data_IF_539811250648
#
_entry.id   IF_539811250648
#
_cell.length_a   1.000
_cell.length_b   1.000
_cell.length_c   1.000
_cell.angle_alpha   90.00
_cell.angle_beta   90.00
_cell.angle_gamma   90.00
#
_symmetry.space_group_name_H-M   'P 1'
#
loop_
_entity.id
_entity.type
_entity.pdbx_description
1 polymer ?
#
# COMPACT_ATOMS: atom_id res chain seq x y z
N UNK A 1 -30.66 -49.79 -2.24
CA UNK A 1 -29.29 -50.54 -1.86
C UNK A 1 -28.43 -50.05 -1.59
N UNK A 2 -27.54 -50.79 -0.09
CA UNK A 2 -26.49 -50.13 0.28
C UNK A 2 -25.75 -49.82 -0.66
N UNK A 3 -24.88 -48.84 -1.25
CA UNK A 3 -23.52 -48.60 -1.81
C UNK A 3 -22.49 -48.77 -1.45
N UNK A 4 -22.38 -49.93 -1.83
CA UNK A 4 -20.98 -50.86 -1.59
C UNK A 4 -19.60 -49.71 -2.09
N UNK A 5 -19.42 -48.58 -0.95
CA UNK A 5 -17.96 -47.81 -1.11
C UNK A 5 -17.01 -48.45 -1.06
N UNK A 6 -16.38 -47.95 -1.94
CA UNK A 6 -14.64 -48.47 -1.46
C UNK A 6 -13.91 -48.38 -0.69
N UNK A 7 -13.08 -49.10 0.26
CA UNK A 7 -12.24 -48.20 1.63
C UNK A 7 -11.62 -47.20 1.13
N UNK A 8 -11.26 -46.91 -0.57
CA UNK A 8 -10.54 -45.50 -0.79
C UNK A 8 -11.60 -44.49 -0.88
N UNK A 9 -12.55 -44.78 -0.71
CA UNK A 9 -13.59 -43.73 -0.95
C UNK A 9 -14.21 -43.47 0.32
N UNK A 10 -14.24 -44.33 1.49
CA UNK A 10 -14.71 -43.94 2.90
C UNK A 10 -13.81 -43.67 3.78
N UNK A 11 -12.23 -43.40 3.22
CA UNK A 11 -10.89 -42.55 3.32
C UNK A 11 -11.33 -41.15 3.00
N UNK A 12 -11.73 -41.17 1.99
CA UNK A 12 -12.05 -39.26 1.26
C UNK A 12 -13.20 -39.33 1.89
N UNK A 13 -14.19 -39.59 2.60
CA UNK A 13 -15.04 -39.33 3.74
C UNK A 13 -14.71 -39.05 4.72
N UNK A 14 -13.84 -39.62 5.44
CA UNK A 14 -13.10 -39.74 6.76
C UNK A 14 -12.66 -37.96 6.61
N UNK A 15 -11.89 -38.02 5.34
CA UNK A 15 -10.74 -36.75 5.03
C UNK A 15 -11.48 -35.50 4.83
N UNK A 16 -13.07 -35.95 4.38
CA UNK A 16 -13.47 -34.77 4.34
C UNK A 16 -14.49 -34.05 5.46
N UNK A 17 -14.22 -35.39 6.47
CA UNK A 17 -15.63 -34.96 7.85
C UNK A 17 -14.32 -34.38 8.74
N UNK A 18 -13.12 -34.61 8.71
CA UNK A 18 -11.96 -33.90 10.09
C UNK A 18 -11.08 -32.95 9.39
N UNK A 19 -11.41 -32.52 7.81
CA UNK A 19 -11.19 -31.11 7.10
C UNK A 19 -11.21 -30.05 8.00
N UNK A 20 -10.44 -29.10 8.68
CA UNK A 20 -10.32 -27.94 9.05
C UNK A 20 -10.27 -26.83 8.20
N UNK A 21 -10.11 -26.61 7.12
CA UNK A 21 -9.92 -25.58 5.68
C UNK A 21 -10.72 -25.86 5.02
N UNK A 22 -11.50 -24.79 4.47
CA UNK A 22 -12.85 -24.82 2.93
C UNK A 22 -11.95 -26.05 1.91
N UNK A 23 -10.11 -25.66 1.71
CA UNK A 23 -9.90 -26.44 0.64
C UNK A 23 -9.38 -27.46 0.79
N UNK A 24 -9.31 -27.73 1.92
CA UNK A 24 -9.00 -29.69 2.48
C UNK A 24 -10.33 -30.04 2.12
N UNK A 25 -11.98 -29.16 2.60
CA UNK A 25 -12.84 -29.80 2.21
C UNK A 25 -12.99 -30.37 0.69
N UNK A 26 -12.95 -28.90 -0.23
CA UNK A 26 -13.00 -28.92 -1.65
C UNK A 26 -11.72 -30.45 -2.15
N UNK A 27 -10.86 -30.46 -1.70
CA UNK A 27 -9.78 -31.46 -1.89
C UNK A 27 -10.46 -32.86 -1.89
N UNK A 28 -11.12 -33.13 -0.61
CA UNK A 28 -11.45 -34.28 -0.10
C UNK A 28 -12.86 -34.73 -1.16
N UNK A 29 -13.81 -33.64 -1.44
CA UNK A 29 -14.77 -34.08 -2.39
C UNK A 29 -14.55 -34.14 -3.99
N UNK A 30 -13.48 -34.02 -4.60
CA UNK A 30 -12.81 -33.73 -5.63
C UNK A 30 -12.06 -35.26 -5.63
N UNK A 31 -11.51 -35.37 -4.80
CA UNK A 31 -11.34 -37.50 -4.20
C UNK A 31 -12.34 -38.13 -4.44
N UNK A 32 -13.45 -37.88 -3.21
CA UNK A 32 -14.98 -38.54 -3.25
C UNK A 32 -15.43 -38.60 -4.73
N UNK A 33 -15.29 -37.72 -5.24
CA UNK A 33 -16.09 -37.68 -6.98
C UNK A 33 -15.16 -38.25 -7.59
N UNK A 34 -14.14 -38.65 -7.88
CA UNK A 34 -13.45 -39.50 -8.56
C UNK A 34 -13.27 -40.72 -8.07
N UNK A 35 -13.29 -41.35 -7.00
CA UNK A 35 -13.73 -42.55 -6.19
C UNK A 35 -14.92 -42.98 -6.33
N UNK A 36 -16.22 -42.15 -6.33
CA UNK A 36 -17.75 -42.59 -6.49
C UNK A 36 -17.69 -43.68 -7.56
N UNK A 37 -18.74 -44.42 -6.98
CA UNK A 37 -19.46 -45.38 -8.20
C UNK A 37 -20.01 -45.02 -9.48
N UNK A 38 -19.95 -45.70 -10.40
CA UNK A 38 -20.45 -44.57 -11.88
C UNK A 38 -21.24 -45.24 -12.33
N UNK A 39 -22.13 -46.26 -11.57
CA UNK A 39 -22.99 -46.78 -12.51
C UNK A 39 -24.78 -46.06 -11.50
N UNK A 40 -25.59 -46.08 -12.82
CA UNK A 40 -26.77 -46.12 -12.58
C UNK A 40 -27.92 -45.63 -11.37
N UNK A 41 -27.31 -46.27 -10.22
CA UNK A 41 -27.71 -46.26 -8.73
C UNK A 41 -27.09 -45.17 -7.91
N UNK A 42 -25.93 -45.19 -8.23
CA UNK A 42 -25.24 -44.30 -7.68
C UNK A 42 -24.86 -42.45 -8.18
N UNK A 43 -26.34 -41.84 -9.08
CA UNK A 43 -26.44 -40.90 -9.68
C UNK A 43 -26.85 -39.83 -8.73
N UNK A 44 -27.42 -40.34 -7.72
CA UNK A 44 -28.13 -39.28 -6.56
C UNK A 44 -26.98 -39.06 -5.53
N UNK A 45 -25.85 -39.56 -5.21
CA UNK A 45 -24.79 -39.71 -4.43
C UNK A 45 -23.76 -38.36 -5.49
N UNK A 46 -23.35 -38.27 -6.89
CA UNK A 46 -22.52 -37.75 -7.63
C UNK A 46 -23.49 -36.51 -7.80
N UNK A 47 -24.60 -36.45 -7.72
CA UNK A 47 -25.05 -34.80 -7.62
C UNK A 47 -24.54 -34.29 -6.98
N UNK A 48 -25.12 -35.10 -5.05
CA UNK A 48 -24.78 -34.21 -3.99
C UNK A 48 -23.59 -34.05 -3.93
N UNK A 49 -22.39 -34.58 -4.33
CA UNK A 49 -20.92 -34.43 -4.24
C UNK A 49 -20.55 -33.10 -5.23
N UNK A 50 -21.09 -32.85 -6.24
CA UNK A 50 -20.86 -31.86 -7.58
C UNK A 50 -21.73 -30.48 -6.81
N UNK A 51 -22.75 -30.60 -6.02
CA UNK A 51 -23.77 -29.92 -5.73
C UNK A 51 -22.61 -29.44 -4.44
N UNK A 52 -22.05 -29.97 -3.03
CA UNK A 52 -21.06 -29.71 -2.22
C UNK A 52 -19.52 -29.05 -2.95
N UNK A 53 -19.34 -29.16 -3.70
CA UNK A 53 -18.13 -28.72 -4.72
C UNK A 53 -18.41 -27.39 -4.97
N UNK A 54 -19.77 -27.14 -5.86
CA UNK A 54 -19.99 -25.96 -6.44
C UNK A 54 -19.98 -24.93 -5.28
N UNK A 55 -20.61 -25.16 -3.97
CA UNK A 55 -21.31 -24.27 -2.83
C UNK A 55 -19.74 -23.96 -1.93
N UNK A 56 -18.64 -24.73 -1.96
CA UNK A 56 -17.53 -24.33 -1.11
C UNK A 56 -16.73 -23.57 -2.48
N UNK A 57 -16.71 -23.74 -3.47
CA UNK A 57 -15.96 -23.15 -4.72
C UNK A 57 -16.51 -21.84 -4.84
N UNK A 58 -17.93 -21.42 -4.63
CA UNK A 58 -18.25 -20.34 -4.23
C UNK A 58 -18.24 -19.24 -3.01
N UNK A 59 -18.14 -20.27 -2.21
CA UNK A 59 -17.51 -19.20 -0.39
C UNK A 59 -16.10 -19.19 -0.86
N UNK A 60 -15.55 -19.70 -1.11
CA UNK A 60 -14.00 -19.72 -1.28
C UNK A 60 -13.91 -18.10 -2.34
N UNK A 61 -14.28 -18.23 -3.16
CA UNK A 61 -14.84 -17.35 -3.96
C UNK A 61 -15.35 -15.81 -3.52
N UNK A 62 -16.36 -16.04 -2.92
CA UNK A 62 -17.12 -14.88 -2.09
C UNK A 62 -15.78 -14.26 -0.74
N UNK A 63 -15.04 -15.30 -0.48
CA UNK A 63 -14.28 -14.99 0.56
C UNK A 63 -12.45 -13.79 0.20
N UNK A 64 -12.26 -14.51 -1.17
CA UNK A 64 -11.53 -14.07 -1.85
C UNK A 64 -11.68 -12.69 -2.27
N UNK A 65 -13.34 -12.48 -2.88
CA UNK A 65 -13.68 -10.77 -3.34
C UNK A 65 -14.06 -10.07 -2.07
N UNK A 66 -13.99 -10.73 -1.24
CA UNK A 66 -14.27 -9.80 0.27
C UNK A 66 -12.74 -9.56 0.89
N UNK A 67 -11.93 -10.43 0.79
CA UNK A 67 -10.61 -9.95 1.16
C UNK A 67 -10.07 -8.96 -0.08
N UNK A 68 -10.37 -9.02 -1.10
CA UNK A 68 -10.17 -8.07 -1.80
C UNK A 68 -10.88 -6.80 -1.96
N UNK A 69 -12.10 -6.44 -1.18
CA UNK A 69 -12.89 -5.87 -1.18
C UNK A 69 -12.31 -5.15 0.33
N UNK A 70 -11.75 -5.89 1.62
CA UNK A 70 -11.22 -5.43 2.75
C UNK A 70 -10.07 -4.80 2.03
N UNK A 71 -9.33 -5.21 1.31
CA UNK A 71 -7.88 -4.61 0.98
C UNK A 71 -7.95 -3.57 0.43
N UNK A 72 -9.04 -3.33 -0.73
CA UNK A 72 -9.17 -1.85 -1.11
C UNK A 72 -9.60 -0.51 0.10
N UNK A 73 -10.37 -1.30 0.76
CA UNK A 73 -11.12 -0.18 1.58
C UNK A 73 -10.05 0.16 2.38
N UNK A 74 -9.25 -1.14 2.96
CA UNK A 74 -7.98 -1.11 3.99
C UNK A 74 -6.91 -0.24 3.57
N UNK A 75 -6.31 -0.24 1.97
CA UNK A 75 -5.25 0.68 1.60
C UNK A 75 -6.19 2.31 1.88
N UNK A 76 -7.04 2.71 1.76
CA UNK A 76 -7.53 4.00 1.72
C UNK A 76 -7.82 4.56 3.37
N UNK A 77 -7.38 3.46 4.42
CA UNK A 77 -7.76 4.02 5.66
C UNK A 77 -6.45 3.57 6.92
N UNK A 78 -5.33 3.82 5.92
CA UNK A 78 -4.36 3.56 6.60
C UNK A 78 -4.49 5.06 7.31
N UNK A 79 -3.94 5.59 8.40
CA UNK A 79 -3.63 7.13 7.96
C UNK A 79 -1.97 7.35 7.92
N UNK A 80 -2.08 8.13 6.48
CA UNK A 80 -0.69 8.35 6.26
C UNK A 80 0.23 9.02 7.57
N UNK A 81 0.63 8.14 8.21
CA UNK A 81 1.59 8.63 9.60
C UNK A 81 2.70 9.06 9.12
N UNK A 82 3.15 9.59 7.54
CA UNK A 82 4.12 10.76 6.81
C UNK A 82 3.53 11.23 6.04
N UNK A 83 3.87 12.16 5.26
CA UNK A 83 3.45 12.73 4.30
C UNK A 83 3.52 12.20 2.92
N UNK A 84 4.87 11.44 2.88
CA UNK A 84 4.47 10.91 1.46
C UNK A 84 5.93 9.66 1.40
N UNK A 85 5.63 9.03 0.39
CA UNK A 85 6.27 7.69 0.58
C UNK A 85 6.86 7.79 -0.68
N UNK A 86 8.38 7.30 -0.33
CA UNK A 86 9.24 7.36 -1.99
C UNK A 86 9.94 5.49 -1.75
N UNK A 87 9.78 5.02 -3.23
CA UNK A 87 10.30 3.48 -3.42
C UNK A 87 12.14 3.77 -3.90
N UNK A 88 12.12 3.20 -3.80
CA UNK A 88 13.80 3.01 -3.97
C UNK A 88 14.03 1.65 -5.04
N UNK A 89 14.37 1.64 -5.74
CA UNK A 89 14.59 0.55 -7.04
C UNK A 89 15.22 0.50 -8.05
N UNK A 90 15.95 -1.03 -8.25
CA UNK A 90 17.02 -1.17 -8.70
C UNK A 90 17.77 -2.74 -8.66
N UNK A 91 18.96 -2.77 -9.25
CA UNK A 91 19.37 -4.44 -9.43
C UNK A 91 20.10 -4.61 -8.00
N UNK A 92 20.22 -5.81 -8.19
CA UNK A 92 21.05 -6.60 -6.93
C UNK A 92 22.37 -5.66 -6.61
N UNK A 93 22.88 -5.16 -5.30
CA UNK A 93 24.09 -4.37 -5.29
C UNK A 93 24.01 -3.67 -6.41
N UNK A 94 23.32 -2.66 -6.46
CA UNK A 94 23.07 -1.44 -6.89
C UNK A 94 23.02 -0.29 -5.86
N UNK A 95 23.15 -0.25 -4.42
CA UNK A 95 23.14 0.46 -3.27
C UNK A 95 21.96 0.91 -2.61
N UNK A 96 20.76 -0.17 -3.10
CA UNK A 96 19.53 0.23 -2.12
C UNK A 96 19.77 0.85 -0.97
N UNK A 97 20.17 -0.71 -0.45
CA UNK A 97 19.67 -0.56 1.14
C UNK A 97 21.20 0.49 1.41
N UNK A 98 22.08 0.81 1.33
CA UNK A 98 23.05 1.89 1.35
C UNK A 98 22.29 2.93 1.47
N UNK A 99 21.40 3.22 0.03
CA UNK A 99 20.73 4.75 0.72
C UNK A 99 19.97 4.88 1.46
N UNK A 100 19.36 3.64 1.55
CA UNK A 100 17.96 3.71 2.51
C UNK A 100 18.53 3.81 3.89
N UNK A 101 20.05 3.19 3.86
CA UNK A 101 20.31 3.90 5.66
C UNK A 101 20.97 5.20 5.90
N UNK A 102 21.51 5.49 4.49
CA UNK A 102 22.17 6.77 4.62
C UNK A 102 20.58 7.95 4.68
N UNK A 103 19.79 7.95 4.21
CA UNK A 103 18.55 8.84 4.08
C UNK A 103 17.72 8.33 5.44
N UNK A 104 17.64 7.53 6.04
CA UNK A 104 16.91 7.21 7.48
C UNK A 104 17.67 7.23 8.36
N UNK A 105 18.83 7.70 8.56
CA UNK A 105 19.88 7.63 9.53
C UNK A 105 20.21 6.34 10.51
N UNK A 106 19.97 5.08 10.05
CA UNK A 106 19.93 3.98 10.38
C UNK A 106 19.04 3.21 11.15
N UNK A 107 18.04 3.45 10.86
CA UNK A 107 16.68 2.83 11.70
C UNK A 107 15.62 2.53 10.97
N UNK A 108 15.95 1.10 10.39
CA UNK A 108 14.95 0.65 9.10
C UNK A 108 14.51 -0.63 9.46
N UNK A 109 13.15 -0.79 9.64
CA UNK A 109 12.48 -1.92 10.12
C UNK A 109 11.81 -2.69 8.82
N UNK A 110 12.00 -3.95 9.49
CA UNK A 110 11.50 -4.93 8.18
C UNK A 110 9.69 -4.94 7.98
N UNK A 111 9.26 -4.51 6.71
CA UNK A 111 7.54 -4.50 6.77
C UNK A 111 7.13 -5.69 6.77
N UNK A 112 5.89 -6.19 7.05
CA UNK A 112 5.45 -7.32 6.37
C UNK A 112 4.36 -7.16 5.78
N UNK A 113 4.59 -7.65 4.06
CA UNK A 113 3.93 -7.61 3.54
C UNK A 113 3.24 -8.99 3.05
N UNK A 114 1.68 -9.02 3.26
CA UNK A 114 1.20 -10.55 2.91
C UNK A 114 1.48 -11.22 1.52
N UNK A 115 1.51 -12.28 1.72
CA UNK A 115 2.17 -12.97 -0.15
C UNK A 115 2.99 -12.46 -0.26
N UNK A 116 4.83 -12.19 0.75
CA UNK A 116 5.47 -11.82 0.15
C UNK A 116 6.55 -12.85 0.36
N UNK A 117 7.41 -13.70 -0.25
CA UNK A 117 8.35 -14.58 0.38
C UNK A 117 9.99 -13.66 0.59
N UNK A 118 9.95 -12.29 -0.04
CA UNK A 118 11.05 -11.54 0.32
C UNK A 118 10.35 -10.18 0.82
N UNK A 119 10.86 -9.61 1.78
CA UNK A 119 10.51 -8.42 2.85
C UNK A 119 11.12 -6.80 2.34
N UNK A 120 10.10 -6.39 1.75
CA UNK A 120 10.52 -4.90 1.56
C UNK A 120 11.25 -4.30 3.17
N UNK A 121 11.69 -3.06 2.93
CA UNK A 121 12.57 -2.58 4.34
C UNK A 121 12.01 -1.31 4.12
N UNK A 122 11.90 -1.20 5.04
CA UNK A 122 10.94 0.46 4.88
C UNK A 122 11.98 1.64 6.12
N UNK A 123 12.27 3.29 5.86
CA UNK A 123 13.15 3.54 7.21
C UNK A 123 12.09 5.15 6.84
N UNK A 124 12.18 6.01 7.98
CA UNK A 124 11.84 6.96 7.59
C UNK A 124 13.08 7.91 7.51
N UNK A 125 12.84 9.02 6.67
CA UNK A 125 13.21 10.45 6.13
C UNK A 125 12.83 11.10 6.87
N UNK A 126 13.71 11.53 7.98
CA UNK A 126 12.78 13.17 8.83
C UNK A 126 13.84 14.14 7.98
N UNK A 127 12.87 15.01 7.43
CA UNK A 127 13.34 15.90 6.46
C UNK A 127 13.15 17.52 6.65
N UNK A 128 13.11 18.24 7.07
CA UNK A 128 12.53 19.70 7.65
C UNK A 128 11.66 19.42 8.51
N UNK A 129 11.74 18.69 9.06
CA UNK A 129 10.68 18.41 10.03
C UNK A 129 9.57 17.17 9.76
N UNK A 130 9.73 16.73 8.62
CA UNK A 130 8.46 16.22 7.69
C UNK A 130 9.33 14.58 7.43
N UNK A 131 7.98 13.23 7.93
CA UNK A 131 8.70 12.82 7.56
C UNK A 131 8.00 11.70 6.86
N UNK A 132 9.29 11.29 6.10
CA UNK A 132 9.10 10.43 4.42
C UNK A 132 9.34 9.19 4.49
N UNK A 133 8.41 8.29 4.02
CA UNK A 133 8.57 6.88 4.39
C UNK A 133 9.36 6.56 2.96
N UNK A 134 10.30 6.15 3.39
CA UNK A 134 11.23 5.19 2.56
C UNK A 134 11.59 4.10 2.58
N UNK A 135 10.91 3.52 1.04
CA UNK A 135 10.56 1.92 0.86
C UNK A 135 11.50 1.42 -0.08
N UNK A 136 12.59 -0.07 0.66
CA UNK A 136 13.40 -0.65 -0.29
C UNK A 136 12.62 -1.84 -0.68
N UNK A 137 12.71 -1.89 -1.98
CA UNK A 137 11.54 -3.22 -2.79
C UNK A 137 13.06 -4.49 -2.92
N UNK A 138 12.57 -5.58 -2.89
CA UNK A 138 13.73 -6.14 -3.34
C UNK A 138 13.88 -6.20 -4.96
N UNK A 139 15.41 -6.34 -5.16
CA UNK A 139 15.77 -6.29 -6.70
C UNK A 139 14.70 -6.84 -7.64
N UNK A 140 14.90 -5.69 -8.82
CA UNK A 140 13.91 -5.89 -9.80
C UNK A 140 15.02 -7.00 -11.11
N UNK A 141 13.37 -8.06 -11.54
CA UNK A 141 14.64 -9.34 -12.32
C UNK A 141 13.78 -9.26 -13.44
N UNK A 142 14.23 -9.93 -14.54
CA UNK A 142 13.78 -9.94 -15.54
C UNK A 142 12.10 -10.78 -15.55
N UNK A 143 11.10 -10.63 -16.05
CA UNK A 143 9.96 -10.44 -16.05
C UNK A 143 9.53 -10.60 -14.63
N UNK A 144 9.53 -9.40 -13.65
CA UNK A 144 9.22 -9.02 -12.68
C UNK A 144 8.32 -9.56 -12.58
N UNK A 145 6.96 -9.01 -12.91
CA UNK A 145 5.43 -9.22 -12.77
C UNK A 145 5.08 -10.59 -13.08
N UNK A 146 5.80 -11.61 -13.59
CA UNK A 146 5.75 -12.72 -13.69
C UNK A 146 6.18 -13.67 -12.52
N UNK A 147 7.08 -12.82 -11.53
CA UNK A 147 7.31 -13.38 -10.22
C UNK A 147 6.58 -13.23 -9.51
N UNK A 148 6.60 -14.85 -8.25
CA UNK A 148 5.21 -14.90 -7.39
C UNK A 148 4.68 -13.64 -6.59
N UNK A 149 5.94 -12.39 -6.18
CA UNK A 149 5.65 -11.21 -5.66
C UNK A 149 6.11 -10.50 -6.26
N UNK A 150 6.03 -10.07 -7.41
CA UNK A 150 5.81 -9.43 -8.41
C UNK A 150 4.75 -8.36 -8.36
N UNK A 151 3.55 -8.54 -8.90
CA UNK A 151 2.69 -7.57 -8.77
C UNK A 151 2.73 -7.21 -7.32
N UNK A 152 2.83 -7.94 -6.04
CA UNK A 152 2.99 -6.84 -4.93
C UNK A 152 4.02 -6.01 -4.86
N UNK A 153 4.92 -5.94 -5.24
CA UNK A 153 6.14 -5.22 -5.37
C UNK A 153 5.87 -3.86 -6.49
N UNK A 154 4.92 -4.21 -7.23
CA UNK A 154 4.48 -3.58 -8.74
C UNK A 154 3.24 -2.53 -7.70
N UNK A 155 2.81 -3.06 -6.64
CA UNK A 155 1.88 -2.20 -6.25
C UNK A 155 2.67 -1.50 -4.89
N UNK A 156 3.36 -1.82 -4.13
CA UNK A 156 3.94 -0.73 -3.46
C UNK A 156 4.92 0.07 -4.65
N UNK A 157 5.45 0.00 -5.66
CA UNK A 157 5.58 0.71 -6.42
C UNK A 157 4.89 2.17 -7.00
N UNK A 158 3.85 1.38 -7.23
CA UNK A 158 2.48 2.27 -7.94
C UNK A 158 1.78 3.39 -6.86
N UNK A 159 1.85 3.02 -5.81
CA UNK A 159 1.38 3.48 -4.52
C UNK A 159 2.49 4.65 -4.07
N UNK A 160 3.64 4.34 -4.39
CA UNK A 160 4.44 5.74 -4.37
C UNK A 160 4.58 7.30 -4.76
N UNK A 161 4.59 8.18 -4.05
CA UNK A 161 4.74 9.82 -4.46
C UNK A 161 5.76 9.84 -5.24
N UNK A 162 7.05 8.94 -5.30
CA UNK A 162 8.12 9.28 -5.87
C UNK A 162 8.76 7.95 -5.91
N UNK A 163 9.73 7.62 -7.30
CA UNK A 163 10.89 6.24 -7.52
C UNK A 163 11.99 6.99 -7.50
N UNK A 164 13.10 6.23 -6.73
CA UNK A 164 14.47 6.35 -7.08
C UNK A 164 14.71 5.71 -7.73
N UNK A 165 15.84 5.27 -8.96
CA UNK A 165 16.04 5.04 -9.70
C UNK A 165 17.51 4.42 -9.55
N UNK A 166 18.05 3.85 -8.77
CA UNK A 166 19.67 3.05 -8.45
C UNK A 166 19.84 2.24 -9.72
N UNK A 167 21.28 2.29 -10.96
CA UNK A 167 21.59 1.67 -11.65
C UNK A 167 23.05 1.80 -11.93
N UNK A 168 24.06 1.11 -12.06
CA UNK A 168 25.73 1.54 -11.84
C UNK A 168 25.70 1.54 -13.45
N UNK A 169 24.90 1.05 -14.49
CA UNK A 169 25.19 0.80 -15.90
C UNK A 169 24.27 1.46 -16.63
N UNK A 170 24.22 2.17 -18.23
CA UNK A 170 23.20 2.14 -19.16
C UNK A 170 22.46 1.33 -19.22
N UNK A 171 23.13 -0.33 -19.34
CA UNK A 171 22.22 -1.37 -19.52
C UNK A 171 20.98 -1.19 -18.51
N UNK A 172 21.69 -1.97 -17.42
CA UNK A 172 20.53 -1.53 -16.24
C UNK A 172 19.31 -0.68 -16.20
N UNK A 173 19.93 0.51 -16.43
CA UNK A 173 18.69 1.73 -16.58
C UNK A 173 17.96 1.13 -17.53
N UNK A 174 18.44 0.85 -19.08
CA UNK A 174 17.18 0.65 -20.02
C UNK A 174 16.54 -0.36 -19.85
N UNK A 175 17.40 -1.68 -18.76
CA UNK A 175 16.48 -3.12 -18.34
C UNK A 175 15.15 -2.12 -17.14
N UNK A 176 15.52 -2.09 -16.34
CA UNK A 176 14.38 -0.87 -15.13
C UNK A 176 13.45 -0.32 -16.16
N UNK A 177 14.01 0.74 -16.73
CA UNK A 177 12.94 1.27 -17.63
C UNK A 177 11.77 0.45 -18.53
N UNK A 178 12.08 -0.66 -18.86
CA UNK A 178 11.01 -1.84 -19.70
C UNK A 178 10.57 -2.27 -18.44
N UNK A 179 10.99 -2.92 -17.65
CA UNK A 179 10.72 -3.88 -16.07
C UNK A 179 9.03 -2.61 -15.69
N UNK A 180 9.87 -1.43 -15.65
CA UNK A 180 8.79 -0.12 -14.81
C UNK A 180 8.37 0.09 -16.09
N UNK A 181 7.91 0.05 -17.29
CA UNK A 181 6.95 0.71 -18.57
C UNK A 181 5.32 1.08 -17.96
N UNK A 182 4.69 0.51 -17.32
CA UNK A 182 3.58 0.79 -17.36
C UNK A 182 3.64 1.71 -15.80
N UNK A 183 4.62 1.85 -14.73
CA UNK A 183 4.27 2.30 -14.09
C UNK A 183 4.74 4.16 -14.32
N UNK A 184 3.58 4.94 -14.13
CA UNK A 184 2.74 5.72 -14.11
C UNK A 184 3.49 7.10 -13.24
N UNK A 185 4.53 6.75 -12.05
CA UNK A 185 4.78 7.12 -10.59
C UNK A 185 6.16 8.09 -11.32
N UNK A 186 6.70 9.31 -11.05
CA UNK A 186 7.42 9.89 -11.31
C UNK A 186 8.69 9.25 -10.80
N UNK A 187 10.47 9.96 -11.43
CA UNK A 187 11.42 8.70 -11.20
C UNK A 187 12.59 10.24 -11.00
N UNK A 188 13.34 9.80 -10.00
CA UNK A 188 14.67 10.36 -9.92
C UNK A 188 15.31 9.72 -10.01
N UNK A 189 17.04 10.13 -10.82
CA UNK A 189 17.94 8.90 -10.61
C UNK A 189 18.62 9.31 -9.42
N UNK A 190 19.21 8.42 -8.92
CA UNK A 190 20.54 8.54 -7.87
C UNK A 190 21.56 9.17 -8.13
N UNK A 191 22.02 10.19 -7.42
CA UNK A 191 23.13 10.69 -8.50
C UNK A 191 24.67 11.02 -7.73
N UNK A 192 24.46 10.20 -6.32
CA UNK A 192 25.38 10.13 -4.64
C UNK A 192 25.93 11.71 -4.11
N UNK A 193 24.91 12.62 -4.65
CA UNK A 193 25.11 14.39 -4.18
C UNK A 193 24.66 13.89 -2.45
N UNK A 194 25.41 14.95 -1.95
CA UNK A 194 24.51 14.78 -0.74
C UNK A 194 23.52 15.84 -0.36
N UNK A 195 23.02 16.80 -1.42
CA UNK A 195 21.90 17.24 -1.26
C UNK A 195 20.70 16.51 -1.96
N UNK A 196 21.03 15.19 -1.72
CA UNK A 196 19.61 14.29 -2.42
C UNK A 196 18.56 14.60 -1.46
N UNK A 197 18.84 14.84 -0.66
CA UNK A 197 17.30 14.87 0.28
C UNK A 197 16.18 15.94 0.02
N UNK A 198 17.40 16.98 -0.28
CA UNK A 198 16.69 18.27 -1.54
C UNK A 198 15.79 18.04 -2.33
N UNK A 199 16.82 17.20 -3.34
CA UNK A 199 16.25 16.52 -4.37
C UNK A 199 14.98 15.58 -4.41
N UNK A 200 14.80 15.07 -4.01
CA UNK A 200 13.55 14.44 -3.11
C UNK A 200 12.39 15.44 -2.63
N UNK A 201 12.81 16.41 -1.50
CA UNK A 201 11.95 16.93 -1.14
C UNK A 201 11.40 18.29 -2.24
N UNK A 202 11.79 18.54 -3.24
CA UNK A 202 11.62 18.75 -4.50
C UNK A 202 10.50 18.48 -5.63
N UNK A 203 11.15 17.69 -5.88
CA UNK A 203 10.68 16.37 -6.84
C UNK A 203 9.05 15.98 -6.33
N UNK A 204 9.20 15.70 -5.01
CA UNK A 204 7.74 15.63 -4.25
C UNK A 204 6.52 16.83 -4.28
N UNK A 205 7.45 17.76 -4.57
CA UNK A 205 6.15 19.31 -4.93
C UNK A 205 5.63 19.35 -3.48
N UNK A 206 6.25 18.84 -2.35
CA UNK A 206 5.85 18.74 -0.88
C UNK A 206 5.96 20.93 -0.53
N UNK A 207 4.63 21.08 0.20
CA UNK A 207 4.94 22.59 1.28
C UNK A 207 4.94 22.09 2.77
N UNK A 208 5.17 22.91 3.72
CA UNK A 208 4.96 22.55 5.39
C UNK A 208 4.13 23.20 5.55
N UNK A 209 2.84 23.47 6.38
CA UNK A 209 2.10 23.90 6.95
C UNK A 209 1.91 23.64 8.22
N UNK A 210 2.18 24.85 9.30
CA UNK A 210 1.68 24.74 10.76
C UNK A 210 0.58 25.11 11.34
N UNK A 211 0.43 24.08 12.32
CA UNK A 211 -0.74 24.28 12.86
C UNK A 211 -0.98 25.38 14.10
N UNK A 212 -1.87 25.80 14.54
CA UNK A 212 -1.86 26.57 15.60
C UNK A 212 -3.17 26.61 16.49
N UNK A 213 -3.41 26.50 17.59
CA UNK A 213 -4.29 26.93 18.70
C UNK A 213 -4.65 28.15 18.83
N UNK A 214 -5.69 29.40 18.94
CA UNK A 214 -5.81 30.47 19.14
C UNK A 214 -5.17 30.87 20.50
N UNK A 215 -4.08 32.25 20.54
CA UNK A 215 -3.41 32.60 21.06
C UNK A 215 -2.32 31.95 21.62
N UNK A 216 -1.92 30.32 20.67
CA UNK A 216 -0.54 30.27 20.98
C UNK A 216 -0.03 29.97 20.19
N UNK A 217 1.95 29.53 20.36
CA UNK A 217 2.68 29.36 19.19
C UNK A 217 2.20 28.02 18.24
N UNK A 218 2.46 28.46 17.06
CA UNK A 218 2.27 27.02 16.55
C UNK A 218 3.19 25.55 16.67
N UNK A 219 2.01 24.93 16.30
CA UNK A 219 2.87 23.79 16.65
C UNK A 219 3.84 22.93 15.72
N UNK A 220 4.47 21.70 16.55
CA UNK A 220 5.40 20.68 15.43
C UNK A 220 4.93 19.49 16.22
N UNK A 221 5.34 18.52 14.69
CA UNK A 221 5.78 18.92 13.59
C UNK A 221 5.00 19.49 12.61
N UNK A 222 5.48 19.98 11.76
CA UNK A 222 4.38 20.82 10.47
C UNK A 222 3.60 19.49 9.63
N UNK A 223 2.73 19.97 9.61
CA UNK A 223 2.19 19.08 8.50
C UNK A 223 2.60 19.57 7.00
N UNK A 224 2.87 18.22 6.18
CA UNK A 224 3.16 18.67 4.40
C UNK A 224 1.60 18.07 3.74
N UNK A 225 1.91 18.78 3.04
CA UNK A 225 0.98 18.72 1.69
C UNK A 225 1.41 19.12 0.75
N UNK A 226 0.48 18.40 -0.62
CA UNK A 226 0.89 19.05 -1.48
C UNK A 226 1.05 20.67 -2.13
N UNK A 227 1.82 20.71 -2.86
CA UNK A 227 2.03 22.43 -3.53
C UNK A 227 0.77 22.05 -3.80
N UNK A 228 -0.42 23.92 -3.67
CA UNK A 228 -1.35 23.76 -3.98
C UNK A 228 -2.64 23.05 -3.51
N UNK A 229 -2.55 22.50 -2.15
CA UNK A 229 -3.67 22.59 -1.08
C UNK A 229 -3.75 23.59 -0.59
N UNK A 230 -5.01 23.07 -0.06
CA UNK A 230 -6.18 24.31 0.19
C UNK A 230 -6.29 24.00 2.02
N UNK A 231 -6.58 25.03 2.53
CA UNK A 231 -7.15 24.82 4.26
C UNK A 231 -8.47 23.56 4.51
N UNK A 232 -8.71 23.41 3.28
CA UNK A 232 -9.66 21.75 3.26
C UNK A 232 -9.00 20.64 3.66
N UNK A 233 -8.07 20.57 2.33
CA UNK A 233 -6.97 19.37 2.61
C UNK A 233 -6.08 19.34 4.19
N UNK A 234 -5.79 20.15 4.52
CA UNK A 234 -5.16 20.44 6.02
C UNK A 234 -6.10 19.83 6.78
N UNK A 235 -7.12 20.32 6.72
CA UNK A 235 -8.40 19.86 7.83
C UNK A 235 -8.94 18.79 7.73
N UNK A 236 -8.86 18.02 7.22
CA UNK A 236 -8.73 16.29 6.38
C UNK A 236 -8.05 15.84 7.24
N UNK A 237 -6.35 16.18 6.45
CA UNK A 237 -5.31 15.52 7.38
C UNK A 237 -5.50 15.82 8.83
N UNK A 238 -5.35 16.63 9.69
CA UNK A 238 -5.85 16.95 10.90
C UNK A 238 -7.07 15.83 11.59
N UNK A 239 -8.06 16.24 11.29
CA UNK A 239 -8.78 15.18 11.17
C UNK A 239 -10.44 15.66 10.76
N UNK A 240 -11.06 14.40 9.93
CA UNK A 240 -12.41 14.24 9.01
C UNK A 240 -13.36 14.84 9.64
N UNK A 241 -13.66 15.20 11.10
CA UNK A 241 -14.53 16.12 11.53
C UNK A 241 -14.42 17.51 11.75
N UNK A 242 -13.24 18.23 11.29
CA UNK A 242 -12.78 19.64 11.18
C UNK A 242 -13.44 19.84 10.26
N UNK A 243 -13.82 19.54 8.67
CA UNK A 243 -14.23 19.34 7.89
C UNK A 243 -15.76 20.59 8.26
N UNK A 244 -16.49 19.12 8.65
CA UNK A 244 -17.79 19.00 9.08
C UNK A 244 -18.28 20.49 10.43
N UNK A 245 -16.99 20.78 11.00
CA UNK A 245 -17.20 21.79 12.00
C UNK A 245 -16.64 23.21 11.83
N UNK A 246 -16.00 23.11 10.67
CA UNK A 246 -15.24 24.37 9.74
C UNK A 246 -16.22 26.14 9.61
N UNK A 247 -15.66 26.25 10.49
CA UNK A 247 -16.59 28.13 10.38
C UNK A 247 -15.35 28.73 9.79
N UNK A 248 -14.08 29.01 10.44
CA UNK A 248 -13.20 30.14 9.38
C UNK A 248 -12.15 29.26 9.74
N UNK A 249 -10.88 29.61 8.71
CA UNK A 249 -9.40 29.79 8.99
C UNK A 249 -8.91 31.27 9.42
N UNK A 250 -7.47 31.03 9.96
CA UNK A 250 -6.76 32.85 9.93
C UNK A 250 -5.37 32.32 9.64
N UNK A 251 -5.14 32.50 8.58
CA UNK A 251 -3.50 32.61 8.17
C UNK A 251 -2.74 33.55 8.00
N UNK A 252 -1.82 33.03 8.54
CA UNK A 252 -0.18 33.87 8.87
C UNK A 252 1.01 33.06 7.74
N UNK A 253 1.28 33.72 6.86
CA UNK A 253 2.19 33.72 6.34
C UNK A 253 1.86 34.00 4.48
N UNK A 254 2.58 33.57 3.63
CA UNK A 254 2.86 34.52 2.16
C UNK A 254 1.63 34.34 1.44
N UNK A 255 0.95 33.17 1.68
CA UNK A 255 -0.88 32.98 0.97
C UNK A 255 -1.71 33.55 1.56
N UNK A 256 -1.78 34.78 2.78
CA UNK A 256 -2.37 35.52 3.46
C UNK A 256 -2.05 37.10 2.56
N UNK A 257 -3.36 37.94 2.14
CA UNK A 257 -2.83 38.95 1.99
C UNK A 257 -2.34 40.42 2.92
N UNK A 258 -2.84 39.94 4.15
CA UNK A 258 -2.51 40.28 4.99
C UNK A 258 -2.31 39.45 6.18
N UNK A 259 -1.62 40.12 7.83
CA UNK A 259 -1.31 39.37 8.75
C UNK A 259 -2.93 38.67 9.48
N UNK A 260 -3.04 37.60 9.77
CA UNK A 260 -4.12 37.40 10.30
C UNK A 260 -5.56 36.84 9.30
N UNK A 261 -5.21 37.07 8.51
CA UNK A 261 -6.33 36.88 7.03
C UNK A 261 -6.88 35.99 7.52
N UNK A 262 -8.33 36.60 7.82
CA UNK A 262 -9.91 34.95 7.70
C UNK A 262 -10.10 34.56 5.92
N UNK A 263 -9.93 33.28 6.15
CA UNK A 263 -9.98 32.34 5.14
C UNK A 263 -11.22 31.36 5.23
N UNK A 264 -11.70 30.95 4.09
CA UNK A 264 -12.46 29.95 3.82
C UNK A 264 -11.93 28.27 3.31
N UNK A 265 -12.38 26.90 3.34
CA UNK A 265 -12.04 26.15 3.25
C UNK A 265 -11.10 25.66 1.39
N UNK A 266 -11.39 26.81 0.56
CA UNK A 266 -10.91 26.84 -0.48
C UNK A 266 -9.57 27.53 -0.78
N UNK A 267 -8.86 28.46 0.25
CA UNK A 267 -8.00 29.09 0.19
C UNK A 267 -6.56 28.24 0.29
N UNK A 268 -5.77 28.60 -0.81
CA UNK A 268 -4.41 27.97 -0.98
C UNK A 268 -3.40 28.10 -0.22
N UNK A 269 -2.83 27.25 0.43
CA UNK A 269 -2.13 27.47 0.93
C UNK A 269 -0.51 27.86 0.21
N UNK A 270 0.23 28.00 1.23
CA UNK A 270 1.98 28.17 0.38
C UNK A 270 2.95 27.63 1.54
N UNK A 271 3.96 27.37 1.19
CA UNK A 271 4.89 26.73 2.11
C UNK A 271 5.45 27.85 3.30
N UNK A 272 5.39 27.48 4.19
CA UNK A 272 5.56 27.47 5.74
C UNK A 272 4.33 28.55 6.53
N UNK A 273 3.20 28.53 5.37
CA UNK A 273 1.64 29.08 6.61
C UNK A 273 1.44 28.15 7.41
N UNK A 274 1.09 29.43 8.37
CA UNK A 274 0.86 29.25 9.77
C UNK A 274 -0.70 29.63 9.89
N UNK A 275 -1.60 28.34 10.66
CA UNK A 275 -3.20 28.28 9.94
C UNK A 275 -3.50 27.27 11.31
N UNK A 276 -4.68 28.69 11.61
CA UNK A 276 -5.16 28.89 12.76
C UNK A 276 -6.65 28.59 12.54
N UNK A 277 -7.16 27.50 12.86
CA UNK A 277 -8.60 26.49 12.64
C UNK A 277 -9.53 27.12 13.36
N UNK A 278 -10.74 27.78 13.30
CA UNK A 278 -11.94 27.91 13.84
C UNK A 278 -12.88 27.07 13.38
N UNK A 279 -13.47 26.21 14.74
CA UNK A 279 -14.65 26.01 14.34
C UNK A 279 -15.73 26.32 15.11
N UNK A 280 -16.91 25.64 15.02
CA UNK A 280 -18.34 26.51 14.89
C UNK A 280 -19.00 25.57 16.84
#
# INVERSE_FOLDING_TARGET
MPINASPQYQKSEEEYTYARTKEEKLAALHKMLSLAPKHKSAGPLLASIKTRISKIKKEIQKEKQQKKQTSTKKLTSVKKEGASQITLVGKTNSGKSTLLKQLTGAKVEIALYPFTTKKPEVGILDYKGVKIHVVEIPAIVKNFLATENGPTFMSIINHSDLIILLFKTPEEKAFLDKELYDVRVKRLIYDNSENFADKIWNHLNLIKVYTKQPGKKHDYPPVALKKGSQVRDLAEVIHKDFLKKFKYARIFGSSAKFDSQQVGLNHKLDDEDVVEIHLK
#
